data_IF_365668038494
#
_entry.id   IF_365668038494
#
_cell.length_a   1.000
_cell.length_b   1.000
_cell.length_c   1.000
_cell.angle_alpha   90.00
_cell.angle_beta   90.00
_cell.angle_gamma   90.00
#
_symmetry.space_group_name_H-M   'P 1'
#
loop_
_entity.id
_entity.type
_entity.pdbx_description
1 polymer ?
#
# COMPACT_ATOMS: atom_id res chain seq x y z
N UNK A 1 5.78 20.83 -16.43
CA UNK A 1 6.64 19.72 -16.50
C UNK A 1 6.92 18.71 -15.63
N UNK A 2 6.05 17.31 -15.21
CA UNK A 2 6.74 16.17 -14.35
C UNK A 2 7.25 15.09 -14.39
N UNK A 3 8.39 15.37 -13.76
CA UNK A 3 9.38 13.91 -14.45
C UNK A 3 8.67 12.38 -14.05
N UNK A 4 9.36 11.56 -14.62
CA UNK A 4 8.76 10.37 -14.02
C UNK A 4 9.40 9.52 -13.21
N UNK A 5 8.92 8.37 -12.64
CA UNK A 5 10.13 7.65 -11.61
C UNK A 5 11.47 6.89 -12.24
N UNK A 6 12.33 7.62 -11.60
CA UNK A 6 13.26 6.89 -12.13
C UNK A 6 14.64 6.34 -11.32
N UNK A 7 14.61 6.71 -10.27
CA UNK A 7 15.72 6.43 -9.12
C UNK A 7 14.91 6.53 -7.85
N UNK A 8 15.49 6.10 -6.84
CA UNK A 8 15.67 6.05 -5.47
C UNK A 8 14.71 7.20 -4.88
N UNK A 9 15.31 8.45 -5.24
CA UNK A 9 14.95 9.75 -4.91
C UNK A 9 13.31 9.73 -5.14
N UNK A 10 12.84 9.45 -6.27
CA UNK A 10 11.59 9.47 -6.84
C UNK A 10 10.81 8.47 -6.15
N UNK A 11 11.11 7.91 -5.80
CA UNK A 11 10.58 6.81 -4.50
C UNK A 11 10.23 7.05 -3.45
N UNK A 12 11.45 7.88 -2.93
CA UNK A 12 11.01 8.31 -1.54
C UNK A 12 10.28 9.22 -1.29
N UNK A 13 10.37 10.03 -2.41
CA UNK A 13 9.09 11.50 -2.76
C UNK A 13 7.42 10.56 -2.89
N UNK A 14 7.71 9.61 -3.52
CA UNK A 14 6.51 9.10 -3.74
C UNK A 14 5.88 8.67 -2.36
N UNK A 15 6.74 7.63 -1.85
CA UNK A 15 5.81 6.98 -0.67
C UNK A 15 5.77 7.96 0.39
N UNK A 16 6.96 8.94 0.86
CA UNK A 16 6.91 9.85 1.91
C UNK A 16 5.57 10.80 1.64
N UNK A 17 5.32 11.53 0.64
CA UNK A 17 4.05 11.96 0.09
C UNK A 17 2.86 11.17 0.12
N UNK A 18 3.01 9.85 -0.33
CA UNK A 18 1.69 8.96 -0.25
C UNK A 18 1.20 8.70 1.41
N UNK A 19 2.05 8.46 2.18
CA UNK A 19 1.81 8.41 3.82
C UNK A 19 1.59 9.48 4.62
N UNK A 20 2.13 10.58 4.14
CA UNK A 20 1.43 11.85 4.44
C UNK A 20 0.21 12.40 4.26
N UNK A 21 -0.09 11.91 3.39
CA UNK A 21 -1.87 12.00 2.78
C UNK A 21 -2.47 11.11 3.52
N UNK A 22 -2.17 10.12 3.82
CA UNK A 22 -2.66 8.83 4.23
C UNK A 22 -2.70 8.82 6.06
N UNK A 23 -1.93 9.17 6.65
CA UNK A 23 -2.06 9.88 7.75
C UNK A 23 -2.90 10.99 8.33
N UNK A 24 -2.98 11.74 7.38
CA UNK A 24 -4.19 12.94 7.55
C UNK A 24 -5.64 12.34 7.20
N UNK A 25 -5.32 11.15 6.70
CA UNK A 25 -6.95 11.10 6.20
C UNK A 25 -7.88 10.14 7.52
N UNK A 26 -8.75 10.67 7.44
CA UNK A 26 -9.74 10.29 8.34
C UNK A 26 -9.51 8.72 8.91
N UNK A 27 -10.44 8.13 7.58
CA UNK A 27 -10.59 6.57 7.30
C UNK A 27 -8.97 6.22 7.76
N UNK A 28 -7.84 6.29 7.28
CA UNK A 28 -7.29 5.63 6.96
C UNK A 28 -6.09 5.77 8.22
N UNK A 29 -6.32 7.12 8.94
CA UNK A 29 -5.01 7.82 9.36
C UNK A 29 -4.40 7.10 11.00
N UNK A 30 -6.40 7.19 11.74
CA UNK A 30 -6.16 6.14 12.51
C UNK A 30 -5.56 4.42 12.58
N UNK A 31 -5.84 4.02 11.80
CA UNK A 31 -5.51 2.64 11.36
C UNK A 31 -3.66 2.58 11.41
N UNK A 32 -3.14 3.43 11.10
CA UNK A 32 -1.87 3.54 11.27
C UNK A 32 -1.46 3.86 12.26
N UNK A 33 -1.95 5.10 13.08
CA UNK A 33 -1.35 5.48 14.11
C UNK A 33 -2.23 4.56 15.68
N UNK A 34 -2.92 4.03 15.35
CA UNK A 34 -3.97 3.86 16.95
C UNK A 34 -3.81 1.92 16.70
N UNK A 35 -4.35 1.50 15.54
CA UNK A 35 -4.16 0.47 15.34
C UNK A 35 -2.81 -0.82 15.33
N UNK A 36 -2.66 -0.33 14.02
CA UNK A 36 -1.33 -0.98 13.93
C UNK A 36 0.28 -0.32 14.48
N UNK A 37 -0.15 1.02 14.87
CA UNK A 37 0.89 1.00 15.67
C UNK A 37 2.29 0.94 15.26
N UNK A 38 2.16 2.21 13.86
CA UNK A 38 3.46 1.86 12.53
C UNK A 38 4.45 2.66 13.04
N UNK A 39 6.07 2.11 13.00
CA UNK A 39 6.96 1.95 13.47
C UNK A 39 7.52 2.99 12.14
N UNK A 40 7.59 4.28 12.15
CA UNK A 40 7.82 4.58 10.84
C UNK A 40 9.02 4.69 10.16
N UNK A 41 10.14 4.66 11.23
CA UNK A 41 11.77 4.53 11.26
C UNK A 41 12.08 3.38 10.17
N UNK A 42 11.39 2.22 10.59
CA UNK A 42 10.96 1.09 10.09
C UNK A 42 10.45 0.78 9.05
N UNK A 43 9.34 1.36 8.94
CA UNK A 43 8.40 0.87 7.65
C UNK A 43 8.74 1.35 6.73
N UNK A 44 9.00 3.09 6.73
CA UNK A 44 9.51 3.34 5.45
C UNK A 44 10.71 2.94 4.63
N UNK A 45 11.61 2.44 5.18
CA UNK A 45 12.58 1.99 4.54
C UNK A 45 11.92 0.44 3.82
N UNK A 46 11.20 -0.16 4.29
CA UNK A 46 10.63 -1.33 3.91
C UNK A 46 9.89 -1.08 2.81
N UNK A 47 9.07 0.11 2.90
CA UNK A 47 8.19 0.13 1.79
C UNK A 47 8.95 0.76 0.43
N UNK A 48 10.26 1.86 1.07
CA UNK A 48 10.88 2.59 -0.19
C UNK A 48 11.83 1.06 -1.37
N UNK A 49 12.01 -0.02 -0.40
CA UNK A 49 12.75 -1.37 -0.77
C UNK A 49 11.26 -1.70 -2.23
N UNK A 50 10.20 -2.15 -1.46
CA UNK A 50 8.90 -2.86 -1.84
C UNK A 50 8.58 -1.83 -3.29
N UNK A 51 8.72 -0.55 -3.36
CA UNK A 51 8.36 0.33 -4.53
C UNK A 51 9.54 0.08 -5.43
N UNK A 52 11.06 0.12 -5.09
CA UNK A 52 11.73 -0.18 -6.25
C UNK A 52 11.99 -1.55 -6.31
N UNK A 53 11.33 -2.75 -6.38
CA UNK A 53 11.52 -3.94 -6.80
C UNK A 53 10.88 -3.49 -7.63
N UNK A 54 9.29 -3.08 -7.23
CA UNK A 54 7.71 -3.69 -8.60
C UNK A 54 7.86 -2.12 -9.71
N UNK A 55 8.52 -1.32 -9.12
CA UNK A 55 8.83 -0.09 -10.65
C UNK A 55 10.34 -0.19 -11.05
N UNK A 56 11.08 -0.49 -10.42
CA UNK A 56 12.45 -0.19 -11.15
C UNK A 56 13.44 -1.40 -11.14
N UNK A 57 12.73 -2.71 -10.83
CA UNK A 57 13.31 -3.78 -11.11
C UNK A 57 14.42 -4.37 -9.53
N UNK A 58 14.46 -3.48 -8.74
CA UNK A 58 15.36 -3.72 -7.98
C UNK A 58 15.34 -4.68 -6.76
N UNK A 59 16.22 -5.64 -6.54
CA UNK A 59 16.13 -6.70 -5.29
C UNK A 59 16.47 -6.15 -4.21
N UNK A 60 16.22 -6.79 -3.08
CA UNK A 60 16.36 -6.39 -2.04
C UNK A 60 15.54 -6.69 -0.38
N UNK A 61 14.09 -5.99 -1.93
CA UNK A 61 12.87 -6.65 -0.95
C UNK A 61 12.19 -8.12 -0.38
N UNK A 62 12.20 -8.40 0.70
CA UNK A 62 12.09 -9.76 1.00
C UNK A 62 10.65 -9.72 1.78
N UNK A 63 9.81 -8.65 2.13
CA UNK A 63 8.66 -8.66 3.08
C UNK A 63 7.47 -9.56 2.53
N UNK A 64 6.38 -9.92 3.46
CA UNK A 64 4.94 -10.42 2.82
C UNK A 64 4.10 -9.36 3.68
N UNK A 65 3.49 -8.50 2.45
CA UNK A 65 2.66 -7.44 2.88
C UNK A 65 1.04 -8.36 2.44
N UNK A 66 1.09 -9.45 2.08
CA UNK A 66 -0.27 -9.87 2.23
C UNK A 66 -0.58 -10.37 3.81
N UNK A 67 0.56 -10.67 4.00
CA UNK A 67 0.71 -11.59 5.29
C UNK A 67 0.24 -10.41 6.83
N UNK A 68 1.00 -9.07 6.49
CA UNK A 68 1.07 -8.43 7.39
C UNK A 68 -0.54 -7.71 7.40
N UNK A 69 -1.25 -7.69 6.37
CA UNK A 69 -2.51 -7.30 6.07
C UNK A 69 -3.71 -7.92 6.48
N UNK A 70 -3.25 -9.38 6.48
CA UNK A 70 -3.99 -10.29 7.18
C UNK A 70 -4.10 -10.46 8.88
N UNK A 71 -2.97 -9.80 9.28
CA UNK A 71 -3.14 -9.42 10.69
C UNK A 71 -3.69 -8.44 11.30
N UNK A 72 -3.35 -7.39 10.23
CA UNK A 72 -3.93 -6.07 10.60
C UNK A 72 -5.92 -6.32 10.41
N UNK A 73 -5.68 -7.12 9.45
CA UNK A 73 -7.78 -7.18 9.00
C UNK A 73 -8.48 -8.18 10.88
N UNK A 74 -7.53 -8.69 11.58
CA UNK A 74 -7.60 -9.38 12.95
C UNK A 74 -7.89 -8.28 13.90
N UNK A 75 -7.65 -7.21 13.60
CA UNK A 75 -7.53 -6.04 15.03
C UNK A 75 -8.53 -4.99 14.70
N UNK A 76 -8.62 -5.18 12.98
CA UNK A 76 -10.26 -4.03 12.19
C UNK A 76 -10.16 -4.42 10.88
N UNK A 77 -11.83 -4.62 10.90
CA UNK A 77 -11.92 -5.26 9.46
C UNK A 77 -11.69 -4.30 8.56
N UNK A 78 -10.85 -4.24 7.44
CA UNK A 78 -10.16 -4.21 6.13
C UNK A 78 -11.37 -3.80 4.84
N UNK A 79 -12.06 -2.58 4.80
CA UNK A 79 -13.31 -2.57 4.14
C UNK A 79 -12.64 -2.46 2.79
N UNK A 80 -13.62 -2.35 1.86
CA UNK A 80 -13.60 -1.89 0.57
C UNK A 80 -13.56 -0.56 0.39
N UNK A 81 -13.83 0.56 1.43
CA UNK A 81 -13.91 1.50 1.32
C UNK A 81 -12.18 2.13 2.19
N UNK A 82 -11.82 1.40 2.65
CA UNK A 82 -10.49 1.68 3.37
C UNK A 82 -9.48 1.19 2.15
N UNK A 83 -9.61 0.62 1.29
CA UNK A 83 -8.98 -0.01 -0.20
C UNK A 83 -8.93 0.97 -0.98
N UNK A 84 -10.49 1.07 -1.07
CA UNK A 84 -10.62 2.48 -2.12
C UNK A 84 -10.27 3.71 -2.03
N UNK A 85 -10.19 4.56 -0.65
CA UNK A 85 -9.68 5.42 -0.10
C UNK A 85 -8.08 5.23 -0.10
N UNK A 86 -7.00 3.97 -0.38
CA UNK A 86 -5.94 4.23 0.03
C UNK A 86 -5.61 4.18 -1.73
N UNK A 87 -6.35 3.18 -2.71
CA UNK A 87 -5.65 3.71 -4.18
C UNK A 87 -6.42 5.50 -4.52
N UNK A 88 -7.15 6.12 -3.72
CA UNK A 88 -7.45 7.54 -4.36
C UNK A 88 -6.17 7.73 -4.24
N UNK A 89 -5.84 7.44 -2.57
CA UNK A 89 -4.85 8.52 -2.03
C UNK A 89 -3.73 8.35 -3.03
N UNK A 90 -3.13 6.95 -3.04
CA UNK A 90 -2.33 6.84 -3.77
C UNK A 90 -2.08 7.33 -5.38
N UNK A 91 -2.98 7.57 -6.51
CA UNK A 91 -2.87 7.56 -7.38
C UNK A 91 -2.76 9.27 -7.54
N UNK A 92 -3.46 9.93 -6.62
CA UNK A 92 -3.68 11.36 -6.38
C UNK A 92 -2.23 12.01 -6.23
N UNK A 93 -1.16 11.03 -5.52
CA UNK A 93 0.17 11.25 -5.17
C UNK A 93 0.85 10.93 -6.39
N UNK A 94 0.82 10.35 -6.97
CA UNK A 94 1.67 9.78 -8.29
C UNK A 94 1.23 11.22 -9.16
N UNK A 95 0.11 11.54 -9.63
CA UNK A 95 -0.15 12.37 -10.32
C UNK A 95 0.06 13.73 -10.32
N UNK A 96 0.09 13.92 -8.96
CA UNK A 96 0.67 15.27 -8.27
C UNK A 96 2.40 15.32 -8.59
N UNK A 97 2.74 14.42 -8.63
CA UNK A 97 4.61 14.39 -8.35
C UNK A 97 4.74 13.97 -9.74
N UNK A 98 4.26 13.36 -10.62
CA UNK A 98 5.21 12.01 -11.56
C UNK A 98 4.15 12.30 -12.91
N UNK A 99 4.73 11.93 -14.08
CA UNK A 99 4.26 12.31 -15.26
C UNK A 99 5.15 10.84 -16.50
N UNK A 100 4.78 9.78 -16.85
CA UNK A 100 5.15 8.71 -17.87
C UNK A 100 4.94 7.56 -17.75
N UNK A 101 5.67 6.90 -18.19
CA UNK A 101 5.11 4.93 -18.14
C UNK A 101 5.56 4.62 -16.98
N UNK A 102 6.59 4.47 -16.39
CA UNK A 102 6.55 4.48 -14.41
C UNK A 102 5.43 4.71 -13.90
N UNK A 103 4.98 6.04 -13.58
CA UNK A 103 4.14 6.98 -13.31
C UNK A 103 2.97 5.96 -13.53
N UNK A 104 2.58 6.10 -14.43
CA UNK A 104 1.19 4.83 -14.99
C UNK A 104 1.55 3.52 -14.40
N UNK A 105 2.80 2.89 -14.94
CA UNK A 105 2.61 1.60 -14.08
C UNK A 105 2.49 1.83 -12.35
N UNK A 106 2.85 2.60 -11.57
CA UNK A 106 2.97 2.43 -10.01
C UNK A 106 1.47 2.76 -10.14
N UNK A 107 0.38 3.69 -10.64
CA UNK A 107 -0.94 3.66 -10.51
C UNK A 107 -1.50 1.95 -10.59
N UNK A 108 -1.16 1.59 -11.89
CA UNK A 108 -2.01 -0.08 -12.23
C UNK A 108 -1.31 -0.64 -11.21
N UNK A 109 0.01 -0.89 -10.54
CA UNK A 109 0.59 -1.73 -9.86
C UNK A 109 -0.29 -1.44 -8.33
N UNK A 110 -0.62 -0.29 -8.06
CA UNK A 110 -1.56 -0.09 -6.31
C UNK A 110 -2.49 -0.36 -6.43
N UNK A 111 -3.24 -0.31 -8.19
CA UNK A 111 -4.39 -1.17 -8.28
C UNK A 111 -5.08 -2.28 -8.20
N UNK A 112 -3.67 -2.93 -8.87
CA UNK A 112 -3.66 -4.42 -8.70
C UNK A 112 -3.47 -5.05 -7.42
N UNK A 113 -2.62 -4.31 -6.61
CA UNK A 113 -2.28 -5.10 -5.22
C UNK A 113 -3.11 -4.66 -4.34
N UNK A 114 -3.36 -3.63 -4.44
CA UNK A 114 -5.04 -3.37 -3.53
C UNK A 114 -5.95 -4.21 -3.86
N UNK A 115 -6.70 -4.44 -5.00
CA UNK A 115 -7.64 -5.44 -5.14
C UNK A 115 -7.41 -6.55 -4.75
N UNK A 116 -6.32 -7.50 -5.50
CA UNK A 116 -5.62 -8.69 -4.80
C UNK A 116 -5.87 -8.56 -3.21
N UNK A 117 -5.28 -7.65 -2.40
CA UNK A 117 -5.50 -8.14 -0.81
C UNK A 117 -6.33 -8.32 -0.61
N UNK A 118 -7.88 -7.54 -1.04
CA UNK A 118 -8.70 -6.86 -0.80
C UNK A 118 -9.72 -8.04 -1.01
N UNK A 119 -9.68 -9.10 -2.13
CA UNK A 119 -9.96 -10.27 -2.63
C UNK A 119 -9.58 -11.51 -1.62
N UNK A 120 -8.29 -11.28 -1.25
CA UNK A 120 -7.94 -12.41 -0.65
C UNK A 120 -8.51 -12.52 0.49
N UNK A 121 -8.18 -11.14 1.28
CA UNK A 121 -8.65 -10.93 2.77
C UNK A 121 -9.89 -11.28 3.16
N UNK A 122 -10.82 -10.78 1.85
CA UNK A 122 -12.25 -11.26 2.01
C UNK A 122 -12.47 -12.16 1.73
N UNK A 123 -11.83 -13.52 0.90
CA UNK A 123 -11.89 -14.70 0.26
C UNK A 123 -11.49 -15.30 1.60
N UNK A 124 -10.24 -15.19 2.20
CA UNK A 124 -9.47 -15.93 3.27
C UNK A 124 -10.73 -16.05 4.42
N UNK A 125 -11.41 -15.14 5.10
CA UNK A 125 -11.39 -14.72 6.32
C UNK A 125 -13.41 -15.11 5.99
N UNK A 126 -13.90 -15.01 4.59
CA UNK A 126 -15.48 -14.84 4.46
C UNK A 126 -16.04 -16.18 3.61
N UNK A 127 -14.97 -17.25 2.73
CA UNK A 127 -15.45 -18.13 2.23
C UNK A 127 -15.69 -19.27 2.96
N UNK A 128 -16.70 -19.81 2.49
CA UNK A 128 -16.95 -21.29 3.45
C UNK A 128 -16.26 -21.91 2.42
N UNK A 129 -15.73 -23.00 3.23
CA UNK A 129 -14.99 -23.83 2.77
C UNK A 129 -13.36 -24.13 3.25
N UNK A 130 -12.87 -22.97 2.72
CA UNK A 130 -11.36 -22.57 3.37
C UNK A 130 -11.34 -22.66 4.78
N UNK A 131 -10.51 -23.16 5.01
CA UNK A 131 -10.08 -23.30 6.81
C UNK A 131 -9.78 -21.91 7.18
N UNK A 132 -11.40 -21.48 7.79
CA UNK A 132 -10.89 -20.81 8.47
C UNK A 132 -10.87 -20.05 9.53
N UNK A 133 -10.18 -19.37 10.47
CA UNK A 133 -9.28 -19.23 11.93
C UNK A 133 -10.69 -18.86 12.55
N UNK A 134 -11.21 -19.83 12.11
CA UNK A 134 -12.42 -19.93 12.34
C UNK A 134 -13.30 -19.14 12.55
N UNK A 135 -13.26 -18.85 12.19
CA UNK A 135 -14.60 -18.15 12.12
C UNK A 135 -15.60 -17.97 13.35
#
# INVERSE_FOLDING_TARGET
MKADITSEVHIKLLVDSFYKKAIADESLGHIFTDVAKVNWEHHLPVMYSFWESVLLGKKGYSGNPMENHFKLNEKITLTSDHFNTWKFLFTQTVEENFEGEVANLAKEKARSIADLMFYKIHNHYNSPGIAQPKK
#
